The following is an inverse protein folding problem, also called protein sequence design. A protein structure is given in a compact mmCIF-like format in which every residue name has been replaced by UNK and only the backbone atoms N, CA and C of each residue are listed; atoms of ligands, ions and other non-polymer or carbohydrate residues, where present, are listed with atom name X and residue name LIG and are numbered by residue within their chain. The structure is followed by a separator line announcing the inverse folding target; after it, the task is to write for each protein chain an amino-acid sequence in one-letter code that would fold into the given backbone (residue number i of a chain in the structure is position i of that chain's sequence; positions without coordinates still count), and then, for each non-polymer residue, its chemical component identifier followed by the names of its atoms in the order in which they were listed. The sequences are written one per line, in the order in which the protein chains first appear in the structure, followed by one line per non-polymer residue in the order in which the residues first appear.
data_IF_602761007351
#
_entry.id   IF_602761007351
#
_cell.length_a   1.000
_cell.length_b   1.000
_cell.length_c   1.000
_cell.angle_alpha   90.00
_cell.angle_beta   90.00
_cell.angle_gamma   90.00
#
_symmetry.space_group_name_H-M   'P 1'
#
loop_
_entity.id
_entity.type
_entity.pdbx_description
1 polymer ?
#
# COMPACT_ATOMS: atom_id res chain seq x y z
N UNK A 1 7.20 -3.23 22.30
CA UNK A 1 8.16 -2.06 22.26
C UNK A 1 8.48 -1.75 21.04
N UNK A 2 8.70 -2.15 19.47
CA UNK A 2 9.07 -1.44 18.72
C UNK A 2 8.11 -0.56 18.65
N UNK A 3 7.04 0.04 19.08
CA UNK A 3 6.26 1.59 18.18
C UNK A 3 6.55 2.41 19.21
N UNK A 4 7.39 2.61 20.26
CA UNK A 4 7.64 3.53 21.81
C UNK A 4 8.83 4.33 21.19
N UNK A 5 9.51 3.97 20.29
CA UNK A 5 10.82 4.11 19.95
C UNK A 5 10.85 5.62 18.53
N UNK A 6 9.83 5.47 17.95
CA UNK A 6 9.92 6.48 16.27
C UNK A 6 10.55 7.86 16.54
N UNK A 7 10.41 8.52 17.71
CA UNK A 7 10.61 10.28 17.38
C UNK A 7 11.50 10.44 18.37
N UNK A 8 12.74 9.97 18.03
CA UNK A 8 14.20 11.20 18.73
C UNK A 8 14.56 9.72 19.27
N UNK A 9 14.67 8.81 19.52
CA UNK A 9 14.95 7.93 20.32
C UNK A 9 16.14 7.12 19.40
N UNK A 10 17.34 6.31 19.54
CA UNK A 10 18.09 5.81 19.13
C UNK A 10 17.02 4.18 19.28
N UNK A 11 16.79 3.29 17.80
CA UNK A 11 16.49 2.25 17.56
C UNK A 11 17.97 1.62 17.42
N UNK A 12 17.57 0.19 17.68
CA UNK A 12 18.59 -1.16 18.07
C UNK A 12 18.33 -2.04 17.26
N UNK A 13 19.34 -2.88 16.23
CA UNK A 13 19.31 -3.77 15.56
C UNK A 13 19.59 -5.14 16.30
N UNK A 14 19.20 -5.88 16.48
CA UNK A 14 19.72 -7.11 17.47
C UNK A 14 19.57 -8.71 16.83
N UNK A 15 20.96 -8.92 16.54
CA UNK A 15 21.02 -10.60 16.20
C UNK A 15 21.16 -10.99 17.78
N UNK A 16 21.43 -12.31 17.75
CA UNK A 16 20.44 -12.98 18.63
C UNK A 16 22.03 -12.86 19.55
N UNK A 17 23.03 -11.85 19.95
CA UNK A 17 24.37 -11.93 20.40
C UNK A 17 24.51 -10.57 20.55
N UNK A 18 24.00 -9.47 19.91
CA UNK A 18 24.56 -8.50 19.61
C UNK A 18 23.57 -7.24 19.10
N UNK A 19 23.68 -6.53 19.69
CA UNK A 19 22.81 -5.26 19.22
C UNK A 19 23.65 -3.54 19.14
N UNK A 20 23.23 -3.11 17.61
CA UNK A 20 23.71 -1.75 17.34
C UNK A 20 22.80 -0.69 17.39
N UNK A 21 23.20 0.52 17.76
CA UNK A 21 22.46 1.56 17.33
C UNK A 21 22.24 1.79 15.89
N UNK A 22 20.88 1.94 15.45
CA UNK A 22 20.42 2.80 14.27
C UNK A 22 19.60 4.05 14.55
N UNK A 23 19.69 5.02 13.24
CA UNK A 23 18.91 5.87 12.96
C UNK A 23 18.18 5.72 11.95
N UNK A 24 16.86 6.21 11.88
CA UNK A 24 15.74 6.18 11.03
C UNK A 24 15.91 7.36 9.97
N UNK A 25 16.04 6.58 8.96
CA UNK A 25 16.60 7.75 7.61
C UNK A 25 15.38 8.13 6.53
N UNK A 26 14.53 7.38 6.22
CA UNK A 26 13.15 7.27 6.33
C UNK A 26 12.47 6.58 6.80
N UNK A 27 10.94 7.32 6.50
CA UNK A 27 9.70 6.27 7.48
C UNK A 27 8.28 7.24 6.52
N UNK A 28 7.61 5.93 6.44
CA UNK A 28 6.18 5.78 6.15
C UNK A 28 5.38 5.39 7.13
N UNK A 29 4.50 6.22 7.74
CA UNK A 29 3.15 6.01 8.83
C UNK A 29 2.45 5.05 7.98
N UNK A 30 1.94 5.56 6.76
CA UNK A 30 0.68 4.81 6.18
C UNK A 30 1.33 3.38 5.57
N UNK A 31 2.29 2.91 5.16
CA UNK A 31 2.55 2.13 4.43
C UNK A 31 3.18 1.38 5.86
N UNK A 32 3.41 1.21 6.77
CA UNK A 32 4.10 1.17 8.18
C UNK A 32 5.42 0.60 7.56
N UNK A 33 6.55 1.48 7.02
CA UNK A 33 7.51 1.14 6.88
C UNK A 33 8.58 1.61 6.95
N UNK A 34 10.28 1.46 7.19
CA UNK A 34 11.07 2.48 8.20
C UNK A 34 12.66 1.92 7.25
N UNK A 35 13.19 2.80 6.82
CA UNK A 35 14.78 2.43 6.26
C UNK A 35 15.54 2.71 7.87
N UNK A 36 16.08 1.93 8.14
CA UNK A 36 17.41 2.18 8.85
C UNK A 36 18.73 2.34 8.59
N UNK A 37 19.91 2.55 9.00
CA UNK A 37 21.05 3.02 9.14
C UNK A 37 21.77 2.89 10.21
N UNK A 38 22.60 2.20 10.26
CA UNK A 38 24.03 2.16 11.31
C UNK A 38 24.22 3.54 11.43
N UNK A 39 24.23 3.67 13.35
CA UNK A 39 24.49 5.18 13.69
C UNK A 39 26.04 5.46 13.61
N UNK A 40 26.92 4.19 13.91
CA UNK A 40 28.03 4.65 14.03
C UNK A 40 28.53 3.56 13.07
N UNK A 41 29.68 3.88 12.16
CA UNK A 41 30.58 3.42 11.48
C UNK A 41 31.35 2.42 11.67
N UNK A 42 31.60 2.28 12.79
CA UNK A 42 32.24 1.14 13.73
C UNK A 42 31.85 0.05 13.66
N UNK A 43 29.95 0.20 13.70
CA UNK A 43 29.49 -1.36 14.37
C UNK A 43 29.05 -1.63 12.51
N UNK A 44 29.59 -1.42 11.27
CA UNK A 44 29.77 -1.56 9.98
C UNK A 44 29.96 -3.31 10.02
N UNK A 45 31.22 -3.91 10.56
CA UNK A 45 31.25 -5.49 11.23
C UNK A 45 29.99 -5.67 11.38
N UNK A 46 29.07 -5.67 12.29
CA UNK A 46 27.90 -5.99 12.35
C UNK A 46 27.06 -6.88 11.00
N UNK A 47 27.25 -5.84 10.49
CA UNK A 47 26.31 -6.07 8.85
C UNK A 47 26.81 -7.06 8.07
N UNK A 48 28.60 -7.06 7.95
CA UNK A 48 29.26 -8.27 7.42
C UNK A 48 29.06 -9.29 7.85
N UNK A 49 28.75 -9.88 8.92
CA UNK A 49 28.42 -10.75 9.54
C UNK A 49 26.66 -11.51 9.04
N UNK A 50 26.48 -10.81 8.17
CA UNK A 50 24.80 -10.50 7.52
C UNK A 50 24.64 -11.11 6.36
N UNK A 51 23.75 -12.04 6.19
CA UNK A 51 23.72 -12.39 4.45
C UNK A 51 22.33 -11.56 3.92
N UNK A 52 22.84 -10.43 3.37
CA UNK A 52 21.80 -9.97 2.68
C UNK A 52 20.33 -10.59 1.96
N UNK A 53 19.64 -10.22 2.51
CA UNK A 53 17.97 -10.37 1.33
C UNK A 53 18.17 -9.57 0.67
N UNK A 54 17.64 -10.10 -0.51
CA UNK A 54 17.69 -9.09 -1.50
C UNK A 54 15.77 -9.38 -2.14
N UNK A 55 15.37 -8.27 -2.50
CA UNK A 55 13.97 -8.32 -3.14
C UNK A 55 13.70 -8.78 -4.26
N UNK A 56 12.64 -9.76 -4.11
CA UNK A 56 12.47 -11.07 -5.29
C UNK A 56 11.47 -10.46 -6.42
N UNK A 57 11.31 -11.22 -7.25
CA UNK A 57 10.56 -10.75 -8.23
C UNK A 57 8.38 -10.57 -7.56
N UNK A 58 7.68 -10.13 -7.95
CA UNK A 58 6.70 -10.06 -7.23
C UNK A 58 5.60 -11.37 -7.34
N UNK A 59 5.08 -11.86 -6.64
CA UNK A 59 4.67 -13.62 -6.27
C UNK A 59 3.09 -13.32 -7.36
N UNK A 60 2.89 -14.06 -8.25
CA UNK A 60 1.18 -14.45 -7.98
C UNK A 60 0.60 -15.41 -7.45
N UNK A 61 -0.73 -15.17 -7.94
CA UNK A 61 -2.02 -16.15 -7.50
C UNK A 61 -1.67 -17.53 -7.45
N UNK A 62 -1.48 -18.02 -6.23
CA UNK A 62 -1.24 -19.43 -6.26
C UNK A 62 0.41 -19.89 -5.57
N UNK A 63 1.14 -18.71 -5.73
CA UNK A 63 2.00 -19.13 -5.11
C UNK A 63 2.78 -18.88 -3.68
N UNK A 64 3.58 -20.70 -3.67
CA UNK A 64 4.01 -20.87 -2.04
C UNK A 64 5.05 -19.44 -1.71
N UNK A 65 4.40 -19.55 -0.50
CA UNK A 65 5.74 -18.18 0.32
C UNK A 65 5.94 -18.67 1.66
N UNK A 66 6.91 -18.05 2.18
CA UNK A 66 7.43 -18.92 3.54
C UNK A 66 7.21 -17.43 4.53
N UNK A 67 7.01 -17.25 5.84
CA UNK A 67 7.05 -16.34 6.91
C UNK A 67 8.21 -16.86 7.74
N UNK A 68 9.47 -15.97 7.89
CA UNK A 68 9.81 -16.15 8.79
C UNK A 68 9.76 -15.00 9.91
N UNK A 69 10.04 -15.79 11.07
CA UNK A 69 9.36 -15.64 12.43
C UNK A 69 11.08 -15.91 13.48
N UNK A 70 11.43 -14.72 14.19
CA UNK A 70 12.39 -15.06 15.15
C UNK A 70 11.58 -15.42 17.24
N UNK A 71 11.95 -16.47 17.31
CA UNK A 71 11.40 -16.69 18.96
C UNK A 71 11.87 -16.22 19.46
N UNK A 72 11.48 -16.05 21.19
CA UNK A 72 12.85 -15.20 22.36
C UNK A 72 14.06 -15.51 22.45
N UNK A 73 14.14 -16.95 21.71
CA UNK A 73 15.92 -17.27 21.52
C UNK A 73 16.81 -16.73 20.24
N UNK A 74 16.00 -16.17 19.69
CA UNK A 74 16.64 -15.76 18.21
C UNK A 74 16.28 -17.00 17.37
N UNK A 75 16.12 -17.95 17.43
CA UNK A 75 15.83 -19.39 16.61
C UNK A 75 14.86 -18.60 15.38
N UNK A 76 15.09 -19.14 14.09
CA UNK A 76 14.29 -18.72 13.16
C UNK A 76 13.26 -19.66 13.06
N UNK A 77 11.56 -19.04 13.05
CA UNK A 77 10.53 -20.06 12.75
C UNK A 77 9.49 -19.71 11.54
N UNK A 78 9.94 -20.63 10.47
CA UNK A 78 8.96 -20.86 9.09
C UNK A 78 7.68 -21.30 9.24
N UNK A 79 6.84 -20.54 8.84
CA UNK A 79 5.34 -21.10 8.44
C UNK A 79 4.84 -20.84 6.50
N UNK A 80 4.99 -21.96 6.33
CA UNK A 80 4.26 -21.54 5.13
C UNK A 80 2.82 -20.93 4.66
N UNK A 81 2.65 -20.33 3.34
CA UNK A 81 1.31 -19.31 2.71
C UNK A 81 1.45 -19.85 1.94
N UNK A 82 0.22 -19.09 1.03
CA UNK A 82 -0.14 -19.53 -0.45
C UNK A 82 -1.12 -18.13 -0.51
N UNK A 83 -0.40 -17.53 -1.70
CA UNK A 83 -0.95 -16.02 -2.04
C UNK A 83 -2.26 -16.47 -3.17
N UNK A 84 -3.72 -15.82 -2.37
CA UNK A 84 -4.52 -16.29 -2.84
C UNK A 84 -5.52 -14.86 -3.23
N UNK A 85 -4.88 -13.65 -3.20
CA UNK A 85 -5.64 -12.65 -3.54
C UNK A 85 -5.10 -11.64 -3.16
N UNK A 86 -5.34 -9.90 -4.08
CA UNK A 86 -5.39 -8.58 -3.42
C UNK A 86 -6.37 -8.10 -2.12
N UNK A 87 -6.00 -7.69 -1.66
CA UNK A 87 -6.87 -6.65 -0.91
C UNK A 87 -6.84 -5.28 -0.41
N UNK A 88 -8.22 -4.52 -0.53
CA UNK A 88 -7.70 -3.30 -0.37
C UNK A 88 -7.84 -2.53 0.99
N UNK A 89 -6.74 -2.54 1.75
CA UNK A 89 -7.38 -2.19 3.50
C UNK A 89 -5.75 -1.16 3.72
N UNK A 90 -6.26 -0.46 4.93
CA UNK A 90 -5.76 0.59 5.67
C UNK A 90 -5.06 -0.40 7.06
N UNK A 91 -4.50 -0.92 7.36
CA UNK A 91 -4.22 -1.76 8.65
C UNK A 91 -3.18 -1.12 9.58
N UNK A 92 -2.89 -0.35 9.49
CA UNK A 92 -1.98 0.79 9.76
C UNK A 92 -2.43 2.12 10.58
N UNK A 93 -2.91 2.23 9.45
CA UNK A 93 -3.83 4.01 10.21
C UNK A 93 -5.09 4.14 9.01
N UNK A 94 -5.98 5.18 9.55
CA UNK A 94 -7.20 5.57 8.98
C UNK A 94 -7.05 6.26 7.49
N UNK A 95 -5.75 5.84 7.22
CA UNK A 95 -5.29 6.30 5.33
C UNK A 95 -6.35 5.54 4.93
N UNK A 96 -5.73 6.42 3.21
CA UNK A 96 -6.21 5.83 1.89
C UNK A 96 -5.68 4.31 2.41
N UNK A 97 -6.77 3.06 1.60
CA UNK A 97 -6.61 1.83 1.41
C UNK A 97 -5.19 1.83 0.33
N UNK A 98 -4.53 1.05 1.06
CA UNK A 98 -3.49 0.52 -0.05
C UNK A 98 -4.01 -1.12 -0.67
N UNK A 99 -3.25 -1.92 -1.79
CA UNK A 99 -3.60 -2.68 -2.05
C UNK A 99 -2.57 -3.72 -1.56
N UNK A 100 -3.06 -5.15 -0.74
CA UNK A 100 -2.45 -5.75 0.21
C UNK A 100 -2.54 -7.13 -0.44
N UNK A 101 -1.33 -7.93 -0.08
CA UNK A 101 -1.59 -9.34 -0.61
C UNK A 101 -2.37 -9.85 0.73
N UNK A 102 -3.22 -11.02 0.29
CA UNK A 102 -4.33 -11.69 1.31
C UNK A 102 -2.94 -13.05 1.06
N UNK A 103 -2.86 -13.92 2.21
CA UNK A 103 -2.09 -14.83 2.31
C UNK A 103 -2.77 -15.60 3.03
N UNK A 104 -3.09 -16.73 2.72
CA UNK A 104 -3.68 -17.83 3.64
C UNK A 104 -2.62 -18.50 4.11
N UNK A 105 -2.63 -18.51 5.39
CA UNK A 105 -1.43 -19.42 6.01
C UNK A 105 -1.83 -19.37 8.00
N UNK A 106 -1.38 -20.67 8.55
CA UNK A 106 -1.76 -20.25 9.73
C UNK A 106 -0.28 -20.02 10.10
N UNK A 107 -0.04 -18.79 10.06
CA UNK A 107 1.07 -18.39 11.03
C UNK A 107 0.50 -17.73 12.03
N UNK A 108 1.00 -17.61 13.25
CA UNK A 108 0.41 -17.09 14.49
C UNK A 108 1.60 -15.93 14.75
N UNK A 109 1.16 -14.77 14.99
CA UNK A 109 1.85 -13.52 14.86
C UNK A 109 3.38 -13.83 16.70
N UNK A 110 4.26 -14.34 16.58
CA UNK A 110 4.56 -13.81 17.56
C UNK A 110 4.68 -12.28 17.78
N UNK A 111 5.18 -11.59 19.17
CA UNK A 111 5.54 -10.35 19.41
C UNK A 111 5.41 -9.27 18.68
N UNK A 112 4.73 -8.52 18.27
CA UNK A 112 4.68 -7.35 17.59
C UNK A 112 3.72 -7.88 16.20
N UNK A 113 3.35 -8.78 15.58
CA UNK A 113 2.31 -9.31 14.62
C UNK A 113 2.50 -8.97 13.24
N UNK A 114 3.44 -7.79 12.99
CA UNK A 114 3.72 -7.22 11.50
C UNK A 114 5.22 -7.17 11.66
N UNK A 115 5.49 -6.67 10.20
CA UNK A 115 7.09 -6.81 9.60
C UNK A 115 7.66 -7.76 9.36
N UNK A 116 7.08 -8.85 9.68
CA UNK A 116 7.66 -10.98 9.43
C UNK A 116 7.94 -10.48 7.93
N UNK A 117 9.55 -10.76 6.94
CA UNK A 117 9.61 -11.00 6.53
C UNK A 117 8.71 -12.46 6.06
N UNK A 118 8.35 -12.07 4.22
CA UNK A 118 7.66 -13.27 3.96
C UNK A 118 8.83 -13.58 2.54
N UNK A 119 8.68 -14.71 2.09
CA UNK A 119 10.28 -14.98 1.09
C UNK A 119 9.45 -16.12 0.16
N UNK A 120 10.00 -15.97 -0.74
CA UNK A 120 9.86 -17.08 -1.96
C UNK A 120 11.25 -17.00 -2.52
N UNK A 121 11.22 -18.34 -2.85
CA UNK A 121 13.01 -18.74 -3.07
C UNK A 121 14.20 -18.15 -2.53
N UNK A 122 13.93 -17.90 -1.17
CA UNK A 122 15.13 -17.37 -0.31
C UNK A 122 15.15 -15.77 -0.77
N UNK A 123 14.15 -14.87 -1.51
CA UNK A 123 13.86 -13.83 -1.26
C UNK A 123 13.22 -13.10 -1.16
N UNK A 124 12.76 -12.14 -0.60
CA UNK A 124 11.74 -10.75 -0.13
C UNK A 124 10.92 -10.42 -1.22
N UNK A 125 9.17 -11.12 -0.82
CA UNK A 125 8.58 -10.63 -1.80
C UNK A 125 7.53 -10.01 -0.97
N UNK A 126 6.96 -9.76 0.08
CA UNK A 126 6.27 -8.80 0.91
C UNK A 126 6.61 -8.81 2.35
N UNK A 127 5.85 -8.23 2.95
CA UNK A 127 6.25 -7.63 4.47
C UNK A 127 4.45 -7.91 5.69
N UNK A 128 4.63 -9.07 6.09
CA UNK A 128 3.23 -8.65 7.28
C UNK A 128 2.59 -7.74 7.55
N UNK A 129 1.41 -7.28 7.28
CA UNK A 129 0.68 -6.28 8.05
C UNK A 129 -0.02 -6.42 9.03
N UNK A 130 -0.98 -7.64 9.18
CA UNK A 130 -1.61 -8.06 9.62
C UNK A 130 -1.80 -9.83 9.76
N UNK A 131 -1.89 -10.32 10.86
CA UNK A 131 -2.52 -11.46 11.11
C UNK A 131 -3.68 -12.50 11.81
N UNK A 132 -4.63 -12.96 10.85
CA UNK A 132 -5.68 -13.87 11.58
C UNK A 132 -5.77 -14.93 11.68
N UNK A 133 -4.62 -15.17 12.90
CA UNK A 133 -4.49 -16.97 12.74
C UNK A 133 -6.41 -17.81 12.83
N UNK A 134 -7.19 -17.48 13.33
CA UNK A 134 -8.45 -18.41 13.33
C UNK A 134 -9.18 -17.58 11.80
N UNK A 135 -8.86 -17.24 10.94
CA UNK A 135 -9.55 -17.08 9.72
C UNK A 135 -8.18 -17.41 8.85
N UNK A 136 -6.80 -18.00 9.12
CA UNK A 136 -5.86 -18.64 8.32
C UNK A 136 -5.74 -17.52 7.33
N UNK A 137 -6.08 -16.29 7.79
CA UNK A 137 -5.11 -14.88 6.97
C UNK A 137 -4.78 -13.75 7.15
N UNK A 138 -3.34 -13.71 6.13
CA UNK A 138 -2.12 -12.99 6.28
C UNK A 138 -2.55 -11.86 5.86
N UNK A 139 -2.68 -10.43 5.89
CA UNK A 139 -2.57 -9.37 4.87
C UNK A 139 -1.21 -8.76 5.08
N UNK A 140 -0.12 -8.55 3.86
CA UNK A 140 1.04 -8.12 3.58
C UNK A 140 1.19 -7.06 2.82
N UNK A 141 1.84 -6.02 3.02
CA UNK A 141 2.64 -4.66 2.33
C UNK A 141 3.39 -5.77 0.79
N UNK A 142 3.08 -5.23 -0.19
CA UNK A 142 3.33 -5.68 -1.49
C UNK A 142 4.65 -5.41 -1.65
N UNK A 143 5.02 -6.49 -2.78
CA UNK A 143 6.23 -5.78 -3.39
C UNK A 143 6.51 -4.75 -3.96
N UNK A 144 5.31 -3.88 -4.98
CA UNK A 144 5.25 -3.02 -5.25
C UNK A 144 5.46 -1.67 -4.02
N UNK A 145 4.57 -1.78 -3.18
CA UNK A 145 4.91 0.00 -1.98
C UNK A 145 6.39 -0.98 -1.33
N UNK A 146 7.06 -2.22 -1.48
CA UNK A 146 8.47 -2.08 -0.73
C UNK A 146 9.41 -1.20 -1.60
N UNK A 147 8.81 -2.04 -2.59
CA UNK A 147 9.84 -1.40 -4.11
C UNK A 147 10.16 0.25 -3.96
N UNK A 148 9.20 0.56 -4.17
CA UNK A 148 8.43 2.16 -4.35
C UNK A 148 9.34 2.92 -2.97
N UNK A 149 8.94 1.94 -2.01
CA UNK A 149 9.55 2.70 -0.11
C UNK A 149 11.15 3.23 -0.57
N UNK A 150 11.47 1.60 -1.06
CA UNK A 150 12.88 1.85 -1.22
C UNK A 150 14.28 2.72 -2.19
N UNK A 151 12.81 2.60 -2.96
CA UNK A 151 13.41 3.63 -4.34
C UNK A 151 13.41 5.05 -3.90
N UNK A 152 12.50 5.63 -3.26
CA UNK A 152 12.08 7.01 -2.77
C UNK A 152 13.60 7.29 -1.64
N UNK A 153 13.15 6.33 -0.55
CA UNK A 153 13.95 6.34 0.47
C UNK A 153 15.77 6.40 0.23
N UNK A 154 16.07 5.64 -0.50
CA UNK A 154 17.52 5.68 -1.14
C UNK A 154 17.59 7.23 -1.99
N UNK A 155 17.07 7.77 -2.78
CA UNK A 155 17.22 9.14 -3.46
C UNK A 155 17.40 9.78 -2.27
N UNK A 156 17.00 9.94 -0.97
CA UNK A 156 17.75 11.12 -0.03
C UNK A 156 15.88 12.21 0.10
N UNK A 157 15.31 11.99 -0.92
CA UNK A 157 14.18 12.83 -0.84
C UNK A 157 12.80 12.05 -0.69
N UNK A 158 12.11 11.09 0.71
CA UNK A 158 11.24 10.54 0.85
C UNK A 158 9.87 11.45 0.66
N UNK A 159 9.12 11.53 -0.23
CA UNK A 159 8.06 11.97 -0.41
C UNK A 159 6.39 11.55 0.25
N UNK A 160 6.73 10.22 0.53
CA UNK A 160 5.58 9.07 0.48
C UNK A 160 4.90 8.60 -0.80
N UNK A 161 3.77 7.91 -0.14
CA UNK A 161 2.78 7.44 -1.24
C UNK A 161 1.51 8.79 -1.64
N UNK A 162 1.33 9.12 -3.08
CA UNK A 162 0.12 9.75 -3.31
C UNK A 162 -1.59 9.29 -2.49
N UNK A 163 -1.80 10.40 -1.98
CA UNK A 163 -3.49 10.20 -1.63
C UNK A 163 -4.15 11.28 -2.49
N UNK A 164 -5.56 11.16 -2.21
CA UNK A 164 -6.09 11.60 -3.31
C UNK A 164 -7.55 12.31 -2.16
N UNK A 165 -8.24 11.40 -1.47
CA UNK A 165 -9.71 11.68 -0.33
C UNK A 165 -10.77 11.08 -1.55
N UNK A 166 -10.53 10.84 -2.47
CA UNK A 166 -11.48 10.63 -3.21
C UNK A 166 -12.34 9.80 -2.86
N UNK A 167 -13.95 9.78 -2.21
CA UNK A 167 -14.42 8.51 -1.93
C UNK A 167 -15.37 7.98 -3.20
N UNK A 168 -15.80 6.91 -3.15
CA UNK A 168 -16.31 6.12 -4.47
C UNK A 168 -17.03 5.25 -3.94
N UNK A 169 -17.92 4.83 -5.57
CA UNK A 169 -18.84 3.99 -4.86
C UNK A 169 -18.82 3.09 -6.29
N UNK A 170 -18.75 1.49 -6.09
CA UNK A 170 -19.29 0.53 -7.37
C UNK A 170 -20.36 1.02 -8.04
N UNK A 171 -20.43 0.25 -9.30
CA UNK A 171 -21.28 0.62 -10.67
C UNK A 171 -22.26 -0.65 -10.68
N UNK A 172 -22.24 -2.13 -10.04
CA UNK A 172 -23.03 -3.12 -9.76
C UNK A 172 -24.23 -2.98 -10.05
N UNK A 173 -24.89 -1.50 -9.73
CA UNK A 173 -26.20 -2.02 -10.29
C UNK A 173 -26.80 -1.48 -11.42
N UNK A 174 -27.54 -2.11 -11.98
CA UNK A 174 -27.76 -1.64 -13.56
C UNK A 174 -28.92 -0.12 -13.48
N UNK A 175 -29.70 -0.35 -12.53
CA UNK A 175 -30.52 0.57 -12.37
C UNK A 175 -29.93 1.98 -11.63
N UNK A 176 -29.29 1.85 -10.79
CA UNK A 176 -27.95 3.09 -11.12
C UNK A 176 -26.77 3.47 -12.04
N UNK A 177 -26.71 2.48 -12.81
CA UNK A 177 -26.31 2.60 -14.41
C UNK A 177 -26.95 3.14 -15.14
N UNK A 178 -28.18 3.07 -15.23
CA UNK A 178 -29.40 3.30 -16.02
C UNK A 178 -29.69 5.08 -15.55
N UNK A 179 -29.74 5.27 -14.01
CA UNK A 179 -29.65 6.55 -14.12
C UNK A 179 -28.90 7.58 -14.21
N UNK A 180 -27.25 7.28 -14.52
CA UNK A 180 -26.42 7.42 -14.75
C UNK A 180 -25.93 8.10 -16.23
N UNK A 181 -27.13 7.05 -16.71
CA UNK A 181 -27.04 7.15 -18.60
C UNK A 181 -25.93 6.53 -19.16
N UNK A 182 -25.40 5.36 -18.49
CA UNK A 182 -24.02 4.69 -18.66
C UNK A 182 -24.39 3.73 -19.68
N UNK A 183 -23.40 3.22 -20.51
CA UNK A 183 -23.72 2.03 -21.55
C UNK A 183 -23.76 0.86 -20.32
N UNK A 184 -25.14 -0.10 -21.15
CA UNK A 184 -25.44 -1.20 -20.61
C UNK A 184 -24.29 -2.17 -20.27
N UNK A 185 -23.35 -2.21 -20.98
CA UNK A 185 -21.73 -3.27 -20.71
C UNK A 185 -20.91 -1.44 -20.39
N UNK A 186 -19.70 -2.35 -19.89
CA UNK A 186 -19.00 -1.31 -19.26
C UNK A 186 -18.50 -1.35 -17.62
N UNK A 187 -17.08 -0.95 -16.81
CA UNK A 187 -17.24 -0.73 -15.72
C UNK A 187 -17.02 0.56 -15.12
N UNK A 188 -16.02 0.73 -14.43
CA UNK A 188 -15.80 2.09 -13.43
C UNK A 188 -16.26 2.41 -12.08
N UNK A 189 -15.81 3.58 -11.31
CA UNK A 189 -16.21 3.88 -10.40
C UNK A 189 -17.09 5.33 -10.19
N UNK A 190 -17.77 5.38 -9.77
CA UNK A 190 -18.77 6.34 -9.21
C UNK A 190 -18.04 7.52 -8.61
N UNK A 191 -18.05 8.65 -8.49
CA UNK A 191 -17.36 9.99 -7.50
C UNK A 191 -18.02 10.35 -6.85
N UNK A 192 -18.22 9.67 -5.38
CA UNK A 192 -19.61 10.21 -4.54
C UNK A 192 -19.08 11.92 -4.11
N UNK A 193 -17.80 11.66 -3.51
CA UNK A 193 -17.34 13.22 -2.90
C UNK A 193 -16.02 13.28 -2.80
N UNK A 194 -15.23 14.12 -3.30
CA UNK A 194 -13.88 14.59 -3.12
C UNK A 194 -13.17 15.70 -2.68
N UNK A 195 -12.21 15.79 -2.29
CA UNK A 195 -12.16 16.85 -1.11
C UNK A 195 -11.63 17.92 -2.50
N UNK A 196 -11.41 19.45 -2.45
CA UNK A 196 -11.38 20.23 -3.06
C UNK A 196 -10.22 20.58 -3.63
N UNK A 197 -9.00 20.54 -2.29
CA UNK A 197 -7.46 20.28 -2.48
C UNK A 197 -6.51 18.95 -3.50
N UNK A 198 -7.73 18.07 -3.27
CA UNK A 198 -7.14 16.89 -3.55
C UNK A 198 -6.45 17.08 -5.01
N UNK A 199 -5.66 16.13 -6.17
CA UNK A 199 -5.19 15.55 -7.27
C UNK A 199 -6.28 15.48 -8.04
N UNK A 200 -7.43 14.77 -7.93
CA UNK A 200 -8.44 14.99 -8.51
C UNK A 200 -9.41 15.96 -8.81
N UNK A 201 -9.58 16.64 -8.18
CA UNK A 201 -10.54 17.95 -7.90
C UNK A 201 -10.04 19.17 -8.66
N UNK A 202 -8.77 19.07 -8.58
CA UNK A 202 -7.89 20.33 -9.16
C UNK A 202 -7.57 19.69 -10.82
N UNK A 203 -7.41 18.41 -11.03
CA UNK A 203 -7.60 18.21 -12.73
C UNK A 203 -8.71 18.20 -13.07
N UNK A 204 -9.73 18.59 -12.50
CA UNK A 204 -11.20 18.59 -12.71
C UNK A 204 -12.01 17.25 -12.83
N UNK A 205 -11.82 16.54 -11.78
CA UNK A 205 -13.40 15.21 -11.61
C UNK A 205 -13.79 16.14 -10.63
N UNK A 206 -15.40 15.99 -10.58
CA UNK A 206 -16.34 16.37 -9.84
C UNK A 206 -16.99 15.17 -9.21
N UNK A 207 -17.81 15.83 -8.33
CA UNK A 207 -18.58 14.22 -7.89
C UNK A 207 -19.96 14.15 -9.03
N UNK A 208 -20.21 12.73 -9.16
CA UNK A 208 -21.14 12.84 -10.45
C UNK A 208 -20.36 11.84 -11.07
N UNK A 209 -19.28 12.31 -11.57
CA UNK A 209 -18.22 11.40 -12.56
C UNK A 209 -17.60 10.00 -12.42
N UNK A 210 -18.08 9.44 -13.45
CA UNK A 210 -17.93 7.74 -13.53
C UNK A 210 -16.49 8.04 -14.06
N UNK A 211 -15.20 7.22 -13.35
CA UNK A 211 -13.63 7.10 -13.77
C UNK A 211 -14.17 5.89 -14.37
N UNK A 212 -13.86 5.89 -15.88
CA UNK A 212 -14.00 4.08 -16.58
C UNK A 212 -12.75 3.26 -16.61
N UNK A 213 -11.62 4.24 -16.68
CA UNK A 213 -9.68 3.59 -17.12
C UNK A 213 -9.46 4.58 -16.16
N UNK A 214 -7.58 4.08 -15.93
CA UNK A 214 -6.68 4.81 -15.58
C UNK A 214 -5.58 4.33 -16.36
N UNK A 215 -5.08 5.53 -17.14
CA UNK A 215 -3.97 5.00 -18.18
C UNK A 215 -4.06 4.68 -19.04
N UNK A 216 -5.23 4.02 -19.36
CA UNK A 216 -6.28 3.65 -20.38
C UNK A 216 -6.41 2.15 -20.30
N UNK A 217 -6.11 2.05 -19.52
CA UNK A 217 -6.98 -0.10 -18.75
C UNK A 217 -8.18 0.60 -18.05
N UNK A 218 -8.94 -0.41 -18.60
CA UNK A 218 -10.44 -0.13 -18.74
C UNK A 218 -10.51 -0.58 -16.75
N UNK A 219 -11.29 -0.51 -16.41
CA UNK A 219 -11.93 -0.50 -15.26
C UNK A 219 -13.15 -1.47 -15.25
N UNK A 220 -13.46 -2.35 -14.45
CA UNK A 220 -14.55 -3.37 -13.96
C UNK A 220 -15.70 -2.71 -13.37
N UNK A 221 -16.56 -2.97 -13.28
CA UNK A 221 -18.22 -2.54 -12.22
C UNK A 221 -17.75 -2.32 -10.95
N UNK A 222 -16.78 -2.93 -10.70
CA UNK A 222 -16.20 -2.94 -9.32
C UNK A 222 -14.72 -1.62 -8.80
N UNK A 223 -14.98 -1.51 -9.99
CA UNK A 223 -13.39 -0.33 -10.06
C UNK A 223 -12.42 -1.19 -9.97
N UNK A 224 -12.26 -2.01 -10.65
CA UNK A 224 -10.75 -3.35 -10.29
C UNK A 224 -10.48 -3.62 -11.92
N UNK A 225 -8.53 -3.58 -12.09
CA UNK A 225 -8.07 -3.77 -12.95
C UNK A 225 -8.25 -5.13 -13.48
N UNK A 226 -7.92 -6.02 -14.36
CA UNK A 226 -7.65 -7.12 -15.11
C UNK A 226 -5.67 -7.53 -14.62
N UNK A 227 -4.88 -7.45 -13.86
CA UNK A 227 -3.73 -7.93 -13.20
C UNK A 227 -3.41 -9.39 -13.70
N UNK A 228 -2.52 -9.73 -14.66
CA UNK A 228 -2.07 -10.74 -15.18
C UNK A 228 -1.62 -11.82 -14.38
N UNK A 229 -0.82 -11.27 -13.29
CA UNK A 229 -0.42 -11.95 -12.31
C UNK A 229 -0.84 -12.25 -10.80
N UNK A 230 -1.69 -11.26 -10.77
CA UNK A 230 -2.80 -11.26 -9.43
C UNK A 230 -4.50 -11.08 -9.58
N UNK A 231 -4.84 -11.54 -10.49
CA UNK A 231 -6.08 -11.64 -11.09
C UNK A 231 -7.17 -9.73 -10.97
N UNK A 232 -8.07 -9.97 -10.26
CA UNK A 232 -8.79 -8.60 -10.10
C UNK A 232 -8.42 -8.10 -8.97
N UNK A 233 -8.22 -6.48 -9.07
CA UNK A 233 -7.08 -6.03 -8.31
C UNK A 233 -7.15 -4.61 -8.12
N UNK A 234 -7.57 -3.38 -7.65
CA UNK A 234 -7.90 -2.57 -7.00
C UNK A 234 -7.13 -1.55 -7.91
N UNK A 235 -7.79 -0.26 -8.42
CA UNK A 235 -7.41 0.57 -9.44
C UNK A 235 -6.14 1.54 -8.66
N UNK A 236 -6.58 1.24 -6.82
CA UNK A 236 -5.48 2.20 -6.39
C UNK A 236 -4.43 1.53 -6.82
N UNK A 237 -3.49 0.26 -7.04
CA UNK A 237 -2.48 0.20 -7.22
C UNK A 237 -1.98 0.51 -8.38
N UNK A 238 -2.53 1.66 -9.56
CA UNK A 238 -1.90 2.45 -10.34
C UNK A 238 -1.60 4.06 -10.15
N UNK A 239 -2.51 4.32 -8.81
CA UNK A 239 -2.21 5.81 -8.62
C UNK A 239 -1.72 6.08 -7.17
N UNK A 240 -2.36 5.55 -6.64
CA UNK A 240 -1.12 4.82 -5.27
C UNK A 240 -0.32 4.21 -5.00
N UNK A 241 -0.58 3.22 -4.89
CA UNK A 241 0.48 2.40 -4.56
C UNK A 241 2.23 1.90 -5.55
N UNK A 242 2.00 2.01 -6.98
CA UNK A 242 2.99 2.56 -7.95
C UNK A 242 3.47 3.66 -8.36
N UNK A 243 2.35 4.58 -7.63
CA UNK A 243 2.70 5.90 -8.24
C UNK A 243 3.48 6.60 -7.54
N UNK A 244 4.09 8.22 -7.95
CA UNK A 244 4.71 9.24 -6.74
C UNK A 244 4.46 10.04 -6.46
N UNK A 245 4.23 10.98 -5.53
CA UNK A 245 3.69 12.39 -5.89
C UNK A 245 4.62 13.26 -6.68
N UNK A 246 3.77 13.58 -7.79
CA UNK A 246 4.63 14.67 -9.00
C UNK A 246 4.36 13.49 -10.41
N UNK A 247 3.71 12.20 -10.40
CA UNK A 247 3.70 11.91 -11.04
C UNK A 247 2.38 12.21 -12.11
N UNK A 248 2.05 11.89 -13.31
CA UNK A 248 1.27 12.18 -14.23
C UNK A 248 0.26 11.00 -14.27
N UNK A 249 -1.07 10.75 -13.99
CA UNK A 249 -1.78 9.90 -14.69
C UNK A 249 -3.12 10.58 -15.50
N UNK A 250 -3.58 9.43 -16.28
CA UNK A 250 -4.53 9.97 -17.24
C UNK A 250 -5.58 9.11 -16.46
N UNK A 251 -6.79 9.79 -16.35
CA UNK A 251 -8.41 9.45 -15.83
C UNK A 251 -9.21 9.28 -17.63
N UNK A 252 -9.76 8.26 -18.08
CA UNK A 252 -11.08 8.33 -19.06
C UNK A 252 -12.22 8.31 -18.30
N UNK A 253 -13.09 9.36 -17.41
CA UNK A 253 -14.08 9.62 -16.64
C UNK A 253 -15.46 9.73 -18.10
N UNK A 254 -16.53 9.76 -17.31
CA UNK A 254 -17.64 10.00 -18.24
C UNK A 254 -18.47 11.01 -17.03
N UNK A 255 -18.89 12.10 -18.09
CA UNK A 255 -19.55 13.04 -16.71
C UNK A 255 -21.33 13.05 -17.39
N UNK A 256 -22.73 13.21 -16.57
CA UNK A 256 -23.61 13.24 -17.55
C UNK A 256 -24.01 15.19 -17.60
N UNK A 257 -24.32 15.22 -18.98
CA UNK A 257 -24.75 16.57 -19.25
C UNK A 257 -26.08 16.63 -18.30
N UNK A 258 -26.42 18.09 -18.67
CA UNK A 258 -27.63 18.65 -17.91
C UNK A 258 -28.78 17.94 -19.06
N UNK A 259 -28.63 17.59 -20.62
CA UNK A 259 -29.40 16.47 -20.95
C UNK A 259 -29.56 15.30 -20.98
N UNK A 260 -29.44 14.75 -19.54
CA UNK A 260 -28.90 13.51 -18.85
C UNK A 260 -28.09 12.37 -19.02
N UNK A 261 -27.52 12.70 -21.08
CA UNK A 261 -26.97 12.41 -21.54
C UNK A 261 -25.48 12.29 -21.07
N UNK A 262 -24.77 10.94 -20.25
CA UNK A 262 -23.03 10.76 -19.97
C UNK A 262 -22.21 11.17 -21.22
N UNK A 263 -21.62 12.33 -21.36
CA UNK A 263 -20.54 12.43 -22.55
C UNK A 263 -19.08 12.11 -21.72
N UNK A 264 -18.27 11.14 -22.18
CA UNK A 264 -16.50 10.31 -22.05
C UNK A 264 -16.27 11.91 -22.47
N UNK A 265 -14.71 11.57 -21.20
CA UNK A 265 -13.78 13.01 -21.47
C UNK A 265 -12.75 12.46 -20.98
N UNK A 266 -11.27 12.89 -21.06
CA UNK A 266 -10.13 12.55 -20.38
C UNK A 266 -9.53 13.41 -19.52
N UNK A 267 -9.02 13.87 -18.42
CA UNK A 267 -8.39 14.09 -17.41
C UNK A 267 -6.78 13.55 -17.42
N UNK A 268 -5.80 14.38 -17.65
CA UNK A 268 -4.58 14.29 -16.77
C UNK A 268 -4.64 15.08 -15.93
N UNK A 269 -4.41 13.87 -14.79
CA UNK A 269 -4.36 14.38 -13.38
C UNK A 269 -2.80 14.46 -12.43
N UNK A 270 -2.35 15.34 -11.98
CA UNK A 270 -0.77 14.93 -11.32
C UNK A 270 -1.13 14.68 -9.80
N UNK A 271 -0.63 13.68 -9.71
CA UNK A 271 -1.02 13.04 -8.33
C UNK A 271 -0.05 14.18 -7.09
N UNK A 272 -0.44 13.88 -6.06
CA UNK A 272 -0.28 14.59 -4.64
C UNK A 272 -0.35 13.96 -3.44
N UNK A 273 0.42 14.29 -2.42
CA UNK A 273 0.28 14.03 -1.15
C UNK A 273 -1.16 14.84 -0.40
N UNK A 274 -0.67 16.32 -0.77
CA UNK A 274 -1.13 17.68 -0.24
C UNK A 274 -2.46 17.56 0.20
N UNK A 275 -3.40 16.22 -0.51
CA UNK A 275 -4.49 16.18 0.09
C UNK A 275 -4.74 15.98 1.46
N UNK A 276 -3.77 15.45 2.10
CA UNK A 276 -3.98 14.31 3.66
C UNK A 276 -2.75 15.09 4.77
N UNK A 277 -1.68 16.29 4.38
CA UNK A 277 -1.28 16.81 5.38
C UNK A 277 -1.96 16.78 6.34
N UNK A 278 -3.02 17.84 6.62
CA UNK A 278 -3.74 18.12 7.69
C UNK A 278 -4.06 16.82 8.56
N UNK A 279 -4.83 15.96 7.79
CA UNK A 279 -5.84 14.66 8.40
C UNK A 279 -4.65 13.71 8.88
N UNK A 280 -3.57 13.17 7.82
CA UNK A 280 -2.75 12.39 8.11
C UNK A 280 -1.59 12.66 9.59
N UNK A 281 -1.11 13.55 9.71
CA UNK A 281 -0.46 13.58 10.52
C UNK A 281 -0.69 14.77 11.26
N UNK A 282 -2.00 14.18 12.40
CA UNK A 282 -2.22 13.92 13.69
C UNK A 282 -1.34 13.14 13.90
N UNK A 283 -0.15 12.96 14.47
CA UNK A 283 0.38 11.88 15.28
C UNK A 283 -0.37 11.85 16.38
N UNK A 284 -1.19 10.57 15.97
CA UNK A 284 -1.88 10.38 16.84
C UNK A 284 -1.35 10.01 18.65
N UNK A 285 -2.06 10.25 19.47
CA UNK A 285 -2.02 10.27 21.08
C UNK A 285 -0.89 9.04 21.29
N UNK A 286 -0.46 8.10 20.30
CA UNK A 286 0.80 7.50 20.21
C UNK A 286 1.88 7.78 20.50
N UNK A 287 2.26 9.17 20.26
CA UNK A 287 3.55 9.60 20.67
C UNK A 287 3.05 10.98 21.27
N UNK A 288 2.11 11.26 22.23
CA UNK A 288 1.77 12.05 22.59
C UNK A 288 1.92 11.82 24.53
N UNK A 289 2.07 11.04 24.93
CA UNK A 289 2.42 10.55 26.05
C UNK A 289 4.08 9.89 26.69
N UNK A 290 4.90 10.84 26.64
CA UNK A 290 5.96 10.33 27.75
C UNK A 290 5.80 9.50 28.31
#
# INVERSE_FOLDING_TARGET
EMQRSLVGSEMCIRDSSQTVPVTVTAFDPEANLALLRLKNEADAAFLDKLVPVTLGNAPRLGDKVTFWQFNDDGLPITTSGTLLATESSSPFTNSEPFVLYNVKSSVTPLKGGAGNPIMRDNKLVALSASCDPSAQKALAVTHTMISRFLQQARSGNYTGFPADGTQVTELTDPVFRKFLGLPETGGGFYVVKLPVYGSFYKAGVRPGDVVESVNGIPLDSKGLIRDPALGPVSANVLFRDSAMPGDIITLGIRRKGKDGVSQPMTLDVKLDRSALEGDLVNPSPFIANP
#
